data_IF_454560241815
#
_entry.id   IF_454560241815
#
_cell.length_a   1.000
_cell.length_b   1.000
_cell.length_c   1.000
_cell.angle_alpha   90.00
_cell.angle_beta   90.00
_cell.angle_gamma   90.00
#
_symmetry.space_group_name_H-M   'P 1'
#
loop_
_entity.id
_entity.type
_entity.pdbx_description
1 polymer ?
#
# COMPACT_ATOMS: atom_id res chain seq x y z
N UNK A 1 -8.38 7.61 18.30
CA UNK A 1 -7.83 6.58 19.07
C UNK A 1 -9.33 5.85 19.00
N UNK A 2 -9.40 4.89 18.88
CA UNK A 2 -10.14 3.93 19.47
C UNK A 2 -11.17 4.15 20.35
N UNK A 3 -10.59 4.47 21.68
CA UNK A 3 -11.22 5.14 22.86
C UNK A 3 -11.66 6.31 22.68
N UNK A 4 -11.14 7.53 21.76
CA UNK A 4 -11.75 8.88 21.56
C UNK A 4 -12.92 8.79 20.37
N UNK A 5 -12.92 7.86 19.67
CA UNK A 5 -13.86 7.60 18.70
C UNK A 5 -15.21 6.57 19.28
N UNK A 6 -14.68 6.13 20.56
CA UNK A 6 -15.96 5.29 21.33
C UNK A 6 -16.64 6.27 22.53
N UNK A 7 -15.95 7.76 22.87
CA UNK A 7 -16.30 8.47 23.66
C UNK A 7 -17.44 9.52 22.49
N UNK A 8 -16.81 9.80 21.74
CA UNK A 8 -17.14 10.34 20.29
C UNK A 8 -18.97 9.80 20.23
N UNK A 9 -18.77 8.53 19.69
CA UNK A 9 -20.15 7.73 18.94
C UNK A 9 -20.77 7.91 20.75
N UNK A 10 -20.58 7.77 22.19
CA UNK A 10 -21.33 7.67 23.27
C UNK A 10 -22.09 9.19 23.43
N UNK A 11 -21.43 9.68 23.35
CA UNK A 11 -21.74 11.41 23.21
C UNK A 11 -23.00 11.65 22.13
N UNK A 12 -22.96 11.20 20.87
CA UNK A 12 -23.71 11.05 20.13
C UNK A 12 -24.86 10.78 20.80
N UNK A 13 -25.21 9.15 21.02
CA UNK A 13 -25.92 8.28 21.76
C UNK A 13 -26.43 9.08 23.04
N UNK A 14 -25.75 9.64 23.67
CA UNK A 14 -26.65 10.55 24.69
C UNK A 14 -27.47 11.60 23.89
N UNK A 15 -26.98 12.41 22.92
CA UNK A 15 -27.61 13.13 22.65
C UNK A 15 -28.89 13.18 22.05
N UNK A 16 -29.17 12.06 21.06
CA UNK A 16 -30.15 11.44 20.45
C UNK A 16 -31.29 10.90 22.12
N UNK A 17 -30.59 10.29 23.16
CA UNK A 17 -31.69 10.15 23.99
C UNK A 17 -32.03 11.28 24.81
N UNK A 18 -31.64 12.43 24.78
CA UNK A 18 -32.22 13.90 24.74
C UNK A 18 -33.43 14.15 24.16
N UNK A 19 -32.92 13.66 22.86
CA UNK A 19 -34.21 14.41 21.42
C UNK A 19 -34.30 13.48 20.88
N UNK A 20 -35.77 12.69 21.46
CA UNK A 20 -36.42 11.17 21.36
C UNK A 20 -37.43 11.46 19.70
N UNK A 21 -37.25 12.72 19.37
CA UNK A 21 -38.48 13.10 18.18
C UNK A 21 -37.37 12.99 17.04
N UNK A 22 -35.80 13.20 17.47
CA UNK A 22 -34.97 13.18 16.52
C UNK A 22 -33.99 12.27 15.84
N UNK A 23 -35.45 11.02 14.86
CA UNK A 23 -34.88 9.93 14.05
C UNK A 23 -33.98 9.60 14.21
N UNK A 24 -33.18 10.86 12.94
CA UNK A 24 -32.29 10.35 12.23
C UNK A 24 -30.80 10.63 13.22
N UNK A 25 -31.16 11.81 14.18
CA UNK A 25 -30.11 11.41 14.93
C UNK A 25 -29.72 9.74 15.95
N UNK A 26 -30.79 9.53 16.48
CA UNK A 26 -31.09 8.47 16.85
C UNK A 26 -30.15 7.04 16.07
N UNK A 27 -30.61 6.73 14.98
CA UNK A 27 -30.02 6.44 13.88
C UNK A 27 -29.06 6.06 13.52
N UNK A 28 -28.26 7.16 13.17
CA UNK A 28 -26.92 7.25 13.18
C UNK A 28 -25.43 7.30 14.41
N UNK A 29 -26.40 7.54 15.93
CA UNK A 29 -25.77 7.32 16.99
C UNK A 29 -25.83 6.10 17.11
N UNK A 30 -26.20 5.27 16.28
CA UNK A 30 -26.79 3.52 16.60
C UNK A 30 -25.64 3.01 15.58
N UNK A 31 -25.80 3.79 14.44
CA UNK A 31 -24.32 3.45 13.50
C UNK A 31 -22.71 3.65 13.59
N UNK A 32 -22.69 4.53 14.56
CA UNK A 32 -21.57 5.26 15.00
C UNK A 32 -21.70 4.27 16.09
N UNK A 33 -22.04 3.81 16.94
CA UNK A 33 -21.77 2.83 17.80
C UNK A 33 -21.29 1.51 17.41
N UNK A 34 -21.96 1.16 16.48
CA UNK A 34 -21.59 -0.25 16.01
C UNK A 34 -20.27 -0.18 15.48
N UNK A 35 -19.37 1.04 14.50
CA UNK A 35 -18.46 1.03 13.93
C UNK A 35 -17.68 1.26 15.27
N UNK A 36 -17.75 2.23 16.81
CA UNK A 36 -17.01 2.20 17.33
C UNK A 36 -16.64 0.88 18.14
N UNK A 37 -17.45 -0.24 18.02
CA UNK A 37 -17.82 -1.16 18.71
C UNK A 37 -16.49 -2.55 17.81
N UNK A 38 -17.09 -2.46 16.70
CA UNK A 38 -15.90 -2.99 15.66
C UNK A 38 -14.37 -2.43 15.42
N UNK A 39 -13.99 -0.82 15.43
CA UNK A 39 -13.19 -0.40 15.75
C UNK A 39 -12.06 -0.59 16.64
N UNK A 40 -12.62 -1.00 18.30
CA UNK A 40 -12.46 -1.22 19.19
C UNK A 40 -11.91 -2.72 18.87
N UNK A 41 -12.95 -3.64 18.59
CA UNK A 41 -12.54 -5.05 18.52
C UNK A 41 -11.08 -4.97 17.91
N UNK A 42 -11.60 -4.63 16.30
CA UNK A 42 -10.24 -4.60 15.62
C UNK A 42 -8.59 -4.61 16.28
N UNK A 43 -8.81 -3.38 16.84
CA UNK A 43 -7.30 -3.06 17.65
C UNK A 43 -6.94 -3.67 18.70
N UNK A 44 -7.78 -4.66 19.27
CA UNK A 44 -8.19 -5.30 20.17
C UNK A 44 -6.85 -6.71 19.93
N UNK A 45 -8.02 -7.11 18.60
CA UNK A 45 -7.15 -8.37 17.44
C UNK A 45 -5.85 -8.41 17.25
N UNK A 46 -5.36 -6.87 16.46
CA UNK A 46 -4.29 -6.55 15.53
C UNK A 46 -2.97 -6.65 17.30
N UNK A 47 -3.80 -5.98 18.84
CA UNK A 47 -2.64 -5.94 19.76
C UNK A 47 -2.72 -7.52 20.19
N UNK A 48 -3.52 -8.34 20.31
CA UNK A 48 -3.59 -9.74 20.71
C UNK A 48 -2.43 -10.38 19.82
N UNK A 49 -2.53 -10.13 18.14
CA UNK A 49 -1.64 -10.55 17.68
C UNK A 49 -0.20 -10.30 17.06
N UNK A 50 0.03 -9.34 18.07
CA UNK A 50 1.13 -8.38 17.65
C UNK A 50 1.36 -8.31 16.35
N UNK A 51 0.06 -7.43 15.58
CA UNK A 51 -0.12 -6.86 14.62
C UNK A 51 -0.09 -5.37 14.42
N UNK A 52 0.53 -4.65 13.33
CA UNK A 52 -0.14 -3.41 13.68
C UNK A 52 -0.52 -2.95 11.88
N UNK A 53 -1.16 -2.40 11.92
CA UNK A 53 -1.64 -1.70 10.42
C UNK A 53 -0.92 -0.27 10.18
N UNK A 54 -1.20 -0.12 8.24
CA UNK A 54 -0.67 1.47 8.08
C UNK A 54 -0.78 2.30 9.05
N UNK A 55 -2.10 2.74 9.65
CA UNK A 55 -2.36 3.78 10.59
C UNK A 55 -1.66 3.31 11.93
N UNK A 56 -1.87 2.55 12.33
CA UNK A 56 -0.90 2.19 13.95
C UNK A 56 0.48 2.47 13.16
N UNK A 57 1.57 2.69 12.23
CA UNK A 57 2.41 2.53 11.98
C UNK A 57 2.95 4.52 12.50
N UNK A 58 1.43 5.22 12.25
CA UNK A 58 1.93 6.91 12.86
C UNK A 58 1.13 7.12 13.88
N UNK A 59 -0.42 6.08 14.14
CA UNK A 59 -0.70 6.81 15.63
C UNK A 59 -0.07 5.93 16.56
N UNK A 60 0.77 4.71 16.66
CA UNK A 60 1.52 4.40 17.95
C UNK A 60 3.03 4.94 18.22
N UNK A 61 3.38 5.55 17.42
CA UNK A 61 5.03 6.55 17.45
C UNK A 61 4.13 7.50 18.05
N UNK A 62 3.55 8.31 17.73
CA UNK A 62 2.70 9.53 18.27
C UNK A 62 2.35 9.53 19.85
N UNK A 63 1.84 8.11 19.78
CA UNK A 63 1.22 7.88 21.13
C UNK A 63 2.45 7.73 22.06
N UNK A 64 3.51 6.74 22.00
CA UNK A 64 4.60 6.59 22.41
C UNK A 64 5.28 7.85 22.67
N UNK A 65 5.67 8.79 21.68
CA UNK A 65 6.16 10.02 22.19
C UNK A 65 5.34 11.07 23.09
N UNK A 66 4.28 10.67 23.08
CA UNK A 66 3.15 11.54 24.21
C UNK A 66 3.74 11.18 25.58
N UNK A 67 3.57 9.67 26.06
CA UNK A 67 3.02 8.95 26.83
C UNK A 67 5.12 8.85 26.78
N UNK A 68 5.97 8.63 26.66
CA UNK A 68 7.14 8.41 27.04
C UNK A 68 8.14 9.53 26.66
N UNK A 69 8.20 11.18 26.83
CA UNK A 69 9.17 11.94 26.76
C UNK A 69 10.76 12.05 26.36
N UNK A 70 11.21 10.66 27.60
CA UNK A 70 12.69 10.30 27.15
C UNK A 70 12.94 9.62 26.46
N UNK A 71 11.58 8.70 25.58
CA UNK A 71 12.01 8.26 23.99
C UNK A 71 11.55 9.63 22.72
N UNK A 72 10.74 10.40 22.93
CA UNK A 72 10.62 11.54 22.02
C UNK A 72 11.89 12.20 22.13
N UNK A 73 12.78 12.71 22.96
CA UNK A 73 13.91 13.24 23.10
C UNK A 73 15.32 13.05 22.59
N UNK A 74 15.41 11.22 22.72
CA UNK A 74 16.17 10.90 21.59
C UNK A 74 16.07 11.20 20.21
N UNK A 75 14.61 11.01 19.71
CA UNK A 75 14.40 11.34 18.32
C UNK A 75 14.29 12.75 18.27
N UNK A 76 13.93 13.64 18.99
CA UNK A 76 14.30 14.73 19.13
C UNK A 76 15.82 15.80 18.71
N UNK A 77 17.05 14.76 19.55
CA UNK A 77 17.57 14.54 19.06
C UNK A 77 19.20 14.27 17.91
N UNK A 78 18.14 13.08 17.54
CA UNK A 78 18.43 12.48 16.40
C UNK A 78 18.35 13.50 15.12
N UNK A 79 16.75 14.29 15.28
CA UNK A 79 16.60 14.74 14.25
C UNK A 79 16.63 16.09 14.18
N UNK A 80 17.73 17.13 14.53
CA UNK A 80 17.83 18.22 14.45
C UNK A 80 17.06 19.43 13.56
N UNK A 81 17.14 18.66 12.48
CA UNK A 81 16.16 19.78 10.88
C UNK A 81 15.58 18.42 10.33
N UNK A 82 14.17 19.12 10.16
CA UNK A 82 13.00 18.12 9.80
C UNK A 82 12.84 18.71 8.56
N UNK A 83 12.79 17.66 7.18
CA UNK A 83 12.46 18.14 5.97
C UNK A 83 10.95 17.69 5.23
N UNK A 84 9.93 18.21 5.45
CA UNK A 84 8.93 17.52 4.86
C UNK A 84 8.47 18.20 3.38
N UNK A 85 8.40 16.78 2.51
CA UNK A 85 8.03 16.98 1.54
C UNK A 85 6.37 17.31 1.14
N UNK A 86 5.91 17.34 -0.09
CA UNK A 86 4.61 16.95 -0.31
C UNK A 86 3.30 17.10 0.91
N UNK A 87 3.64 18.54 1.55
CA UNK A 87 2.96 18.95 3.31
C UNK A 87 1.55 19.05 2.70
N UNK A 88 0.79 19.35 1.79
CA UNK A 88 -0.27 19.90 1.36
C UNK A 88 -1.27 18.10 1.53
N UNK A 89 -0.60 16.55 1.21
CA UNK A 89 -0.82 15.65 1.36
C UNK A 89 -1.02 15.04 3.21
N UNK A 90 -0.55 15.68 3.60
CA UNK A 90 -0.68 15.50 4.88
C UNK A 90 -1.70 15.12 6.05
N UNK A 91 -2.00 14.45 6.53
CA UNK A 91 -3.19 14.36 7.63
C UNK A 91 -2.58 14.70 8.79
N UNK A 92 -3.79 14.95 9.74
CA UNK A 92 -3.67 15.75 11.32
C UNK A 92 -2.52 14.74 11.92
N UNK A 93 -2.92 13.53 12.15
CA UNK A 93 -2.28 12.52 12.73
C UNK A 93 -0.75 12.85 12.17
N UNK A 94 -0.28 12.82 11.18
CA UNK A 94 0.99 13.09 10.86
C UNK A 94 1.55 14.09 11.05
N UNK A 95 0.68 15.12 10.73
CA UNK A 95 1.51 16.74 11.05
C UNK A 95 1.91 16.72 13.12
N UNK A 96 0.80 16.11 14.11
CA UNK A 96 1.15 15.91 15.44
C UNK A 96 1.96 15.32 15.46
N UNK A 97 2.50 14.34 14.89
CA UNK A 97 3.96 13.45 14.89
C UNK A 97 5.19 14.60 14.26
N UNK A 98 5.40 15.13 13.25
CA UNK A 98 6.07 15.74 12.77
C UNK A 98 6.09 17.55 14.02
N UNK A 99 5.23 17.82 14.20
CA UNK A 99 5.00 18.48 15.54
C UNK A 99 5.88 18.88 16.56
N UNK A 100 5.70 17.37 17.31
CA UNK A 100 5.88 16.81 18.43
C UNK A 100 7.83 16.67 18.43
N UNK A 101 8.11 15.83 17.37
CA UNK A 101 9.55 15.52 16.80
C UNK A 101 10.18 17.01 16.13
N UNK A 102 9.71 17.92 15.70
CA UNK A 102 10.40 19.77 15.50
C UNK A 102 10.19 20.24 17.05
N UNK A 103 9.24 20.14 17.82
CA UNK A 103 9.04 21.33 19.08
C UNK A 103 10.47 21.91 19.72
N UNK A 104 11.37 20.74 19.70
CA UNK A 104 12.56 21.30 20.59
C UNK A 104 13.76 21.96 19.67
N UNK A 105 13.72 21.76 18.73
CA UNK A 105 14.83 22.91 17.79
C UNK A 105 13.89 23.43 17.01
N UNK A 106 12.66 23.47 16.39
CA UNK A 106 11.67 23.99 15.90
C UNK A 106 12.34 24.21 14.18
N UNK A 107 13.55 23.42 14.03
CA UNK A 107 14.47 23.45 12.35
C UNK A 107 13.41 23.10 11.64
N UNK A 108 12.56 23.15 11.01
CA UNK A 108 11.41 22.57 10.37
C UNK A 108 11.32 23.41 9.16
N UNK A 109 11.10 22.58 7.70
CA UNK A 109 11.05 23.20 6.11
C UNK A 109 10.05 22.45 5.95
N UNK A 110 9.13 22.74 5.23
CA UNK A 110 7.86 22.12 4.92
C UNK A 110 7.59 22.65 3.30
N UNK A 111 7.53 21.85 2.31
CA UNK A 111 7.35 22.22 0.84
C UNK A 111 5.50 21.66 0.78
N UNK A 112 4.96 22.45 0.28
CA UNK A 112 3.65 22.27 0.26
C UNK A 112 3.41 23.20 -0.95
N UNK A 113 1.97 22.37 -1.96
CA UNK A 113 1.12 23.06 -3.19
C UNK A 113 -0.05 22.64 -2.93
N UNK A 114 -0.85 23.68 -2.41
CA UNK A 114 -2.63 23.55 -2.27
C UNK A 114 -3.22 22.87 -3.65
N UNK A 115 -2.75 23.87 -4.80
CA UNK A 115 -3.09 23.48 -5.79
C UNK A 115 -3.19 21.84 -6.41
N UNK A 116 -2.13 20.80 -5.73
CA UNK A 116 -1.60 19.77 -6.03
C UNK A 116 -2.36 18.43 -4.84
N UNK A 117 -3.21 18.89 -4.29
CA UNK A 117 -3.77 18.34 -2.91
C UNK A 117 -5.18 17.23 -3.49
N UNK A 118 -4.51 16.34 -3.63
CA UNK A 118 -5.19 15.26 -4.16
C UNK A 118 -5.97 14.32 -3.60
N UNK A 119 -4.59 14.31 -2.48
CA UNK A 119 -5.54 13.05 -1.34
C UNK A 119 -6.51 13.45 -0.52
N UNK A 120 -7.42 14.50 -0.31
CA UNK A 120 -8.71 14.70 0.12
C UNK A 120 -9.46 13.71 0.71
N UNK A 121 -9.72 12.56 -0.02
CA UNK A 121 -10.34 11.42 0.33
C UNK A 121 -9.32 10.60 1.45
N UNK A 122 -8.45 10.64 1.22
CA UNK A 122 -7.65 9.71 2.82
C UNK A 122 -7.46 10.57 4.16
N UNK A 123 -8.05 11.67 4.09
CA UNK A 123 -8.06 12.72 5.13
C UNK A 123 -6.86 13.55 5.25
N UNK A 124 -6.14 14.31 4.21
CA UNK A 124 -5.29 15.22 3.85
C UNK A 124 -5.64 16.27 4.39
N UNK A 125 -5.39 17.49 4.67
CA UNK A 125 -5.91 18.58 5.52
C UNK A 125 -5.29 19.86 5.10
N UNK A 126 -5.38 20.49 3.78
CA UNK A 126 -4.99 21.56 3.14
C UNK A 126 -4.99 22.70 4.50
N UNK A 127 -6.01 22.63 5.60
CA UNK A 127 -5.62 23.14 6.79
C UNK A 127 -4.69 23.27 7.39
N UNK A 128 -3.56 22.26 7.57
CA UNK A 128 -2.52 22.21 7.75
C UNK A 128 -0.99 22.89 7.58
N UNK A 129 -1.20 22.93 6.00
CA UNK A 129 -0.62 23.91 5.14
C UNK A 129 -0.91 25.81 6.05
N UNK A 130 -2.22 25.71 5.81
CA UNK A 130 -2.71 27.17 6.11
C UNK A 130 -2.23 27.54 7.92
N UNK A 131 -2.41 26.57 8.57
CA UNK A 131 -2.02 26.50 10.36
C UNK A 131 -1.17 26.27 10.23
N UNK A 132 0.34 26.15 9.41
CA UNK A 132 1.82 26.23 9.97
C UNK A 132 2.08 27.34 10.08
N UNK A 133 2.14 28.32 9.60
CA UNK A 133 2.46 29.75 10.45
C UNK A 133 1.72 30.18 11.67
N UNK A 134 0.29 29.75 12.15
CA UNK A 134 -0.11 30.01 12.96
C UNK A 134 1.00 29.01 14.22
N UNK A 135 1.53 27.99 14.19
CA UNK A 135 2.30 27.49 15.00
C UNK A 135 3.48 27.67 14.96
N UNK A 136 4.28 28.07 13.78
CA UNK A 136 5.64 28.85 13.76
C UNK A 136 5.20 30.08 13.28
N UNK A 137 5.50 30.90 13.72
CA UNK A 137 5.25 32.37 13.17
C UNK A 137 6.29 33.21 12.71
N UNK A 138 7.80 32.68 13.45
CA UNK A 138 8.92 32.55 12.90
C UNK A 138 8.93 32.17 11.68
N UNK A 139 8.38 31.61 11.26
CA UNK A 139 8.97 30.93 10.04
C UNK A 139 9.03 31.58 8.30
N UNK A 140 10.05 31.37 7.70
CA UNK A 140 10.25 32.40 6.57
C UNK A 140 9.14 31.40 5.79
N UNK A 141 8.17 32.87 4.92
CA UNK A 141 7.28 31.72 3.73
C UNK A 141 8.21 32.33 1.96
N UNK A 142 8.78 31.52 1.70
CA UNK A 142 9.16 31.47 0.30
C UNK A 142 8.38 30.99 -0.71
N UNK A 143 8.10 31.39 -1.55
CA UNK A 143 7.41 31.10 -3.02
C UNK A 143 8.11 31.35 -4.22
N UNK A 144 7.84 29.76 -4.64
CA UNK A 144 8.65 29.23 -5.85
C UNK A 144 8.03 30.02 -7.17
N UNK A 145 8.30 30.46 -7.92
CA UNK A 145 7.40 30.71 -9.15
C UNK A 145 8.15 30.56 -10.53
N UNK A 146 9.71 29.92 -10.17
CA UNK A 146 10.66 29.25 -11.24
C UNK A 146 9.78 28.21 -11.29
N UNK A 147 9.52 27.61 -12.79
CA UNK A 147 9.33 25.83 -13.23
C UNK A 147 10.39 25.60 -14.66
N UNK A 148 11.09 24.48 -13.99
CA UNK A 148 12.02 23.94 -14.81
C UNK A 148 11.70 23.06 -15.48
N UNK A 149 10.22 22.09 -15.23
CA UNK A 149 9.71 21.34 -15.74
C UNK A 149 9.18 21.18 -17.16
N UNK A 150 8.24 22.41 -17.26
CA UNK A 150 6.91 22.37 -18.38
C UNK A 150 7.12 23.63 -18.90
N UNK A 151 7.19 23.69 -20.23
CA UNK A 151 7.48 25.07 -20.96
C UNK A 151 6.14 26.14 -20.76
N UNK A 152 6.39 27.48 -21.38
CA UNK A 152 5.37 28.23 -20.97
C UNK A 152 3.93 27.99 -20.97
N UNK A 153 3.81 27.40 -22.12
CA UNK A 153 2.24 27.20 -22.51
C UNK A 153 1.44 25.93 -21.92
N UNK A 154 2.23 25.26 -21.05
CA UNK A 154 1.52 24.14 -20.50
C UNK A 154 0.82 24.55 -19.04
N UNK A 155 2.14 25.64 -18.41
CA UNK A 155 2.00 26.46 -17.62
C UNK A 155 0.71 27.16 -17.34
N UNK A 156 1.02 28.08 -18.57
CA UNK A 156 -0.66 28.77 -18.97
C UNK A 156 -1.79 27.88 -19.16
N UNK A 157 -1.88 26.97 -19.44
CA UNK A 157 -2.75 26.00 -19.83
C UNK A 157 -3.21 25.42 -18.29
N UNK A 158 -2.27 25.16 -17.61
CA UNK A 158 -2.53 24.88 -16.02
C UNK A 158 -3.05 25.76 -15.26
N UNK A 159 -2.58 26.82 -15.08
CA UNK A 159 -3.17 28.20 -14.45
C UNK A 159 -4.33 28.60 -14.99
N UNK A 160 -4.67 28.69 -15.90
CA UNK A 160 -6.06 28.65 -16.18
C UNK A 160 -7.33 27.70 -15.81
N UNK A 161 -6.97 26.92 -15.95
CA UNK A 161 -7.64 25.48 -15.19
C UNK A 161 -8.02 25.95 -14.04
N UNK A 162 -6.67 25.82 -12.96
CA UNK A 162 -6.78 25.63 -12.04
C UNK A 162 -7.29 27.27 -10.65
N UNK A 163 -7.51 28.36 -11.31
CA UNK A 163 -7.91 29.72 -11.14
C UNK A 163 -9.91 29.61 -11.11
N UNK A 164 -10.48 28.25 -11.43
CA UNK A 164 -11.57 27.71 -11.77
C UNK A 164 -11.80 27.51 -10.10
N UNK A 165 -10.77 27.46 -9.05
CA UNK A 165 -11.33 27.61 -7.50
C UNK A 165 -11.42 28.19 -6.85
N UNK A 166 -10.79 28.99 -7.03
CA UNK A 166 -10.85 30.44 -6.61
C UNK A 166 -12.18 30.43 -6.04
N UNK A 167 -12.86 30.75 -4.63
CA UNK A 167 -11.15 31.46 -4.18
C UNK A 167 -10.77 30.59 -2.75
N UNK A 168 -10.89 29.11 -2.70
CA UNK A 168 -10.40 28.44 -2.06
C UNK A 168 -9.12 28.61 -2.15
N UNK A 169 -8.47 28.52 -2.46
CA UNK A 169 -6.60 28.72 -3.08
C UNK A 169 -6.06 29.68 -2.16
N UNK A 170 -4.50 29.02 -1.85
CA UNK A 170 -3.33 29.94 -1.42
C UNK A 170 -3.12 31.14 -1.79
N UNK A 171 -3.07 31.24 -3.15
CA UNK A 171 -2.78 31.83 -3.94
C UNK A 171 -4.30 33.16 -3.70
N UNK A 172 -5.21 33.12 -3.81
CA UNK A 172 -6.42 33.97 -3.18
C UNK A 172 -6.27 34.56 -1.61
N UNK A 173 -6.08 33.46 -0.63
CA UNK A 173 -6.51 33.47 0.57
C UNK A 173 -5.12 34.21 1.19
N UNK A 174 -3.86 33.90 0.64
CA UNK A 174 -2.74 34.83 1.38
C UNK A 174 -2.64 35.79 0.40
N UNK A 175 -2.95 36.31 -0.75
CA UNK A 175 -2.74 37.61 -1.92
C UNK A 175 -1.54 36.68 -2.09
N UNK A 176 -0.59 35.62 -1.90
CA UNK A 176 0.55 34.88 -2.91
C UNK A 176 0.79 35.11 -5.07
N UNK A 177 1.75 35.50 -5.16
CA UNK A 177 1.76 35.21 -6.53
C UNK A 177 2.02 33.55 -6.73
N UNK A 178 0.82 32.85 -7.42
CA UNK A 178 1.50 31.56 -7.63
C UNK A 178 1.51 31.09 -9.21
N UNK A 179 1.62 32.37 -9.98
CA UNK A 179 2.06 32.30 -11.63
C UNK A 179 2.85 32.04 -11.90
N UNK A 180 3.21 30.91 -12.42
CA UNK A 180 4.83 30.09 -12.50
C UNK A 180 5.65 30.73 -14.15
N UNK A 181 6.32 31.12 -14.07
CA UNK A 181 6.99 31.34 -15.68
C UNK A 181 7.89 30.13 -15.90
N UNK A 182 8.27 29.46 -16.94
CA UNK A 182 9.12 28.99 -17.24
C UNK A 182 10.62 29.16 -17.59
N UNK A 183 11.33 28.38 -16.98
CA UNK A 183 12.81 28.41 -17.24
C UNK A 183 13.05 27.38 -18.90
N UNK A 184 12.42 26.53 -19.16
CA UNK A 184 12.65 26.19 -20.59
C UNK A 184 12.14 26.86 -21.73
N UNK A 185 13.67 27.00 -22.46
CA UNK A 185 13.16 28.38 -23.84
C UNK A 185 12.05 27.60 -25.14
N UNK A 186 12.40 26.48 -25.20
CA UNK A 186 11.41 25.97 -26.24
C UNK A 186 9.62 26.15 -26.36
N UNK A 187 9.47 25.85 -27.69
CA UNK A 187 7.95 26.25 -27.45
C UNK A 187 7.57 25.19 -26.85
N UNK A 188 6.26 24.62 -26.11
CA UNK A 188 5.58 23.12 -25.71
C UNK A 188 4.43 23.70 -26.62
N UNK A 189 3.66 22.76 -26.84
CA UNK A 189 2.62 22.27 -27.37
C UNK A 189 1.28 21.57 -26.90
N UNK A 190 0.05 21.71 -26.54
CA UNK A 190 -0.91 21.42 -26.03
C UNK A 190 -1.98 20.98 -27.05
N UNK A 191 -2.04 19.84 -27.35
CA UNK A 191 -3.31 19.21 -27.99
C UNK A 191 -4.25 18.27 -27.36
N UNK A 192 -5.52 19.09 -28.17
CA UNK A 192 -6.76 17.96 -27.62
C UNK A 192 -6.81 17.55 -29.02
N UNK A 193 -7.18 15.89 -28.59
CA UNK A 193 -7.03 15.15 -29.56
C UNK A 193 -8.84 14.33 -29.32
N UNK A 194 -9.78 14.05 -30.03
CA UNK A 194 -10.99 14.01 -30.24
C UNK A 194 -10.96 12.76 -30.82
N UNK A 195 -11.77 11.28 -29.63
CA UNK A 195 -12.04 10.42 -30.54
C UNK A 195 -13.38 9.77 -29.87
N UNK A 196 -14.06 8.89 -31.23
CA UNK A 196 -15.29 8.46 -30.70
C UNK A 196 -15.48 7.61 -29.67
N UNK A 197 -14.37 6.84 -29.46
CA UNK A 197 -14.83 5.60 -28.55
C UNK A 197 -13.08 5.42 -28.03
N UNK A 198 -12.89 4.55 -26.16
CA UNK A 198 -11.62 4.73 -25.97
C UNK A 198 -10.59 4.03 -26.70
N UNK A 199 -11.04 2.80 -27.48
CA UNK A 199 -10.28 1.82 -27.66
C UNK A 199 -9.41 2.93 -29.60
N UNK A 200 -10.58 3.32 -29.87
CA UNK A 200 -9.87 4.48 -30.96
C UNK A 200 -8.91 5.48 -30.38
N UNK A 201 -9.00 5.90 -29.06
CA UNK A 201 -8.42 6.49 -28.28
C UNK A 201 -6.61 5.97 -28.46
N UNK A 202 -7.35 5.28 -27.88
CA UNK A 202 -6.06 3.93 -27.33
C UNK A 202 -5.72 3.46 -28.50
N UNK A 203 -5.71 3.34 -29.77
CA UNK A 203 -4.80 2.91 -30.94
C UNK A 203 -4.44 4.25 -31.80
N UNK A 204 -5.15 5.26 -31.48
CA UNK A 204 -4.83 6.66 -32.09
C UNK A 204 -3.51 7.09 -30.83
N UNK A 205 -3.47 6.98 -29.47
CA UNK A 205 -2.19 7.53 -28.91
C UNK A 205 -0.81 6.36 -28.77
N UNK A 206 -1.30 5.16 -29.24
CA UNK A 206 -0.68 4.07 -29.63
C UNK A 206 0.38 4.17 -30.97
N UNK A 207 -0.52 4.76 -32.07
CA UNK A 207 -0.04 5.12 -33.48
C UNK A 207 0.98 6.31 -33.51
N UNK A 208 0.76 7.46 -32.34
CA UNK A 208 1.25 8.73 -31.95
C UNK A 208 2.81 8.15 -31.32
N UNK A 209 2.79 7.54 -30.46
CA UNK A 209 4.32 7.40 -29.72
C UNK A 209 4.65 6.95 -31.07
N UNK A 210 4.24 5.85 -31.99
CA UNK A 210 5.24 4.61 -32.86
C UNK A 210 5.85 6.43 -33.78
N UNK A 211 5.26 6.60 -34.61
CA UNK A 211 5.09 7.82 -35.09
C UNK A 211 6.68 8.65 -34.60
N UNK A 212 6.42 8.96 -33.41
CA UNK A 212 7.65 9.55 -32.55
C UNK A 212 8.85 9.43 -32.50
N UNK A 213 8.33 7.92 -32.05
CA UNK A 213 9.82 7.78 -32.16
C UNK A 213 10.74 7.18 -33.06
N UNK A 214 9.77 7.07 -34.58
CA UNK A 214 10.63 6.58 -35.68
C UNK A 214 10.94 7.91 -36.63
N UNK A 215 10.39 8.64 -35.81
CA UNK A 215 11.19 10.36 -36.70
C UNK A 215 12.81 10.28 -35.44
N UNK A 216 12.93 9.88 -35.30
CA UNK A 216 14.40 9.59 -34.12
C UNK A 216 14.45 11.05 -33.29
N UNK A 217 13.20 11.38 -32.79
CA UNK A 217 13.34 12.60 -31.59
C UNK A 217 12.59 12.03 -30.45
N UNK A 218 12.16 11.24 -29.95
CA UNK A 218 12.11 10.38 -28.77
C UNK A 218 12.45 9.03 -28.46
N UNK A 219 12.46 8.64 -27.38
CA UNK A 219 12.53 6.99 -26.93
C UNK A 219 10.83 6.83 -26.19
N UNK A 220 10.72 5.32 -26.33
CA UNK A 220 9.74 4.97 -25.05
C UNK A 220 9.38 5.15 -24.27
N UNK A 221 10.53 5.48 -23.21
CA UNK A 221 10.53 5.49 -22.33
C UNK A 221 10.38 7.22 -21.55
N UNK A 222 10.32 7.84 -22.90
CA UNK A 222 10.03 9.91 -23.09
C UNK A 222 8.51 9.53 -23.02
N UNK A 223 8.04 9.02 -22.64
CA UNK A 223 6.45 8.92 -22.63
C UNK A 223 5.54 8.45 -21.57
N UNK A 224 4.66 9.08 -21.10
CA UNK A 224 3.91 8.34 -19.67
C UNK A 224 2.21 9.32 -20.28
N UNK A 225 1.18 7.64 -20.00
CA UNK A 225 0.03 7.99 -20.54
C UNK A 225 -1.11 7.97 -18.92
N UNK A 226 -1.53 8.69 -18.64
CA UNK A 226 -1.91 9.64 -17.36
C UNK A 226 -3.59 9.00 -17.55
N UNK A 227 -3.70 8.31 -16.95
CA UNK A 227 -5.50 7.47 -17.06
C UNK A 227 -6.00 7.92 -15.25
N UNK A 228 -7.37 8.60 -15.59
CA UNK A 228 -8.34 8.46 -14.41
C UNK A 228 -8.35 7.33 -13.12
N UNK A 229 -8.09 6.14 -14.45
CA UNK A 229 -9.25 5.29 -13.24
C UNK A 229 -8.10 3.82 -13.41
N UNK A 230 -7.34 2.80 -13.20
CA UNK A 230 -6.70 1.38 -13.46
C UNK A 230 -7.38 0.83 -14.15
N UNK A 231 -8.76 0.70 -13.99
CA UNK A 231 -9.39 -0.10 -15.50
C UNK A 231 -9.25 0.85 -17.00
N UNK A 232 -9.26 2.02 -16.72
CA UNK A 232 -9.22 2.76 -17.98
C UNK A 232 -8.06 2.73 -18.78
N UNK A 233 -6.68 1.87 -17.97
CA UNK A 233 -5.27 1.74 -18.77
C UNK A 233 -6.02 0.24 -19.95
N UNK A 234 -6.43 -0.10 -19.47
CA UNK A 234 -6.29 -1.94 -19.92
C UNK A 234 -6.44 -1.93 -21.99
N UNK A 235 -7.23 -0.78 -21.83
CA UNK A 235 -7.49 -0.63 -23.26
C UNK A 235 -5.78 -0.18 -24.31
N UNK A 236 -5.14 0.85 -23.74
CA UNK A 236 -3.84 1.73 -23.86
C UNK A 236 -3.37 0.13 -24.01
N UNK A 237 -3.18 -0.48 -22.70
CA UNK A 237 -2.30 -1.59 -22.87
C UNK A 237 -2.37 -2.46 -23.83
N UNK A 238 -3.79 -2.83 -24.31
CA UNK A 238 -3.78 -3.73 -25.46
C UNK A 238 -3.44 -2.88 -26.96
N UNK A 239 -3.55 -1.44 -27.43
CA UNK A 239 -3.08 -0.72 -28.28
C UNK A 239 -1.12 -1.09 -28.38
N UNK A 240 -0.88 -0.94 -27.11
CA UNK A 240 0.64 -0.77 -27.14
C UNK A 240 1.12 -2.00 -27.41
N UNK A 241 0.85 -3.35 -26.82
CA UNK A 241 1.13 -4.27 -27.07
C UNK A 241 1.15 -5.28 -28.82
N UNK A 242 -0.37 -4.81 -29.27
CA UNK A 242 -0.61 -4.80 -30.93
C UNK A 242 0.33 -3.56 -31.79
N UNK A 243 0.72 -2.70 -31.44
CA UNK A 243 1.69 -2.21 -31.55
C UNK A 243 3.49 -2.22 -31.21
N UNK A 244 3.39 -3.44 -30.21
CA UNK A 244 5.21 -3.81 -30.00
C UNK A 244 5.32 -2.90 -29.42
N UNK A 245 4.97 -1.98 -29.03
CA UNK A 245 5.67 -0.72 -28.18
C UNK A 245 5.54 -1.19 -26.59
N UNK A 246 6.81 -0.88 -25.98
CA UNK A 246 7.43 -1.67 -24.67
C UNK A 246 6.77 -0.53 -23.41
N UNK A 247 5.98 -0.93 -22.41
CA UNK A 247 5.00 -0.46 -21.73
C UNK A 247 6.04 -0.88 -20.21
N UNK A 248 5.26 0.03 -19.21
CA UNK A 248 5.78 -0.43 -17.64
C UNK A 248 4.13 0.41 -17.72
N UNK A 249 3.58 -0.45 -16.71
CA UNK A 249 2.30 -0.37 -15.52
C UNK A 249 2.80 -0.26 -14.42
N UNK A 250 2.65 0.95 -13.52
CA UNK A 250 2.53 1.15 -12.55
C UNK A 250 1.09 0.99 -11.32
N UNK A 251 1.10 -0.30 -11.32
CA UNK A 251 -0.07 -0.78 -10.34
C UNK A 251 -0.02 -1.87 -10.00
N UNK A 252 1.10 -2.12 -8.87
CA UNK A 252 1.76 -3.13 -7.93
C UNK A 252 0.46 -3.72 -7.35
N UNK A 253 -0.89 -3.34 -6.98
CA UNK A 253 -1.81 -3.85 -5.63
C UNK A 253 -2.50 -5.14 -6.15
N UNK A 254 -1.91 -5.16 -7.97
CA UNK A 254 -2.56 -6.57 -8.29
C UNK A 254 -1.44 -7.81 -8.17
N UNK A 255 -0.15 -7.08 -7.70
CA UNK A 255 0.88 -8.48 -7.73
C UNK A 255 0.59 -9.37 -6.72
N UNK A 256 0.77 -8.43 -5.23
CA UNK A 256 0.49 -9.10 -4.28
C UNK A 256 -0.64 -10.38 -3.92
N UNK A 257 -1.94 -9.49 -4.63
CA UNK A 257 -2.88 -10.39 -4.70
C UNK A 257 -2.90 -11.51 -5.78
N UNK A 258 -2.09 -11.94 -7.00
CA UNK A 258 -2.07 -12.80 -7.62
C UNK A 258 -1.99 -14.44 -6.97
N UNK A 259 -2.29 -15.80 -7.60
CA UNK A 259 -2.38 -16.60 -6.88
C UNK A 259 -0.91 -17.12 -6.14
N UNK A 260 -0.36 -17.26 -7.27
CA UNK A 260 0.86 -17.48 -7.44
C UNK A 260 2.44 -16.53 -6.10
N UNK A 261 1.98 -15.03 -6.32
CA UNK A 261 3.10 -14.63 -5.61
C UNK A 261 2.08 -14.66 -3.83
N UNK A 262 0.89 -14.87 -3.56
CA UNK A 262 0.43 -14.70 -2.61
C UNK A 262 0.87 -16.25 -1.89
N UNK A 263 1.15 -17.60 -2.55
CA UNK A 263 1.59 -18.81 -2.18
C UNK A 263 3.25 -18.34 -1.83
N UNK A 264 3.50 -18.05 -2.73
CA UNK A 264 5.41 -17.58 -2.54
C UNK A 264 5.56 -16.77 -1.41
N UNK A 265 4.43 -15.74 -0.78
CA UNK A 265 4.57 -15.23 0.34
C UNK A 265 4.14 -15.70 1.52
N UNK A 266 3.15 -16.83 1.20
CA UNK A 266 2.53 -17.66 2.61
C UNK A 266 3.40 -18.80 3.12
N UNK A 267 4.60 -19.06 2.09
CA UNK A 267 5.70 -19.90 2.26
C UNK A 267 6.77 -19.27 2.76
N UNK A 268 7.27 -18.25 2.62
CA UNK A 268 8.35 -17.11 3.33
C UNK A 268 7.89 -16.74 4.59
N UNK A 269 6.68 -16.60 5.01
CA UNK A 269 5.81 -16.01 5.99
C UNK A 269 6.05 -17.40 6.92
N UNK A 270 5.77 -18.27 6.32
CA UNK A 270 5.38 -19.58 7.22
C UNK A 270 6.97 -20.22 7.65
N UNK A 271 7.90 -19.93 6.69
CA UNK A 271 9.41 -20.00 7.35
C UNK A 271 9.76 -19.11 8.37
N UNK A 272 9.10 -17.87 7.91
CA UNK A 272 10.00 -16.64 9.58
C UNK A 272 9.19 -16.65 10.80
N UNK A 273 7.81 -17.30 10.52
CA UNK A 273 7.05 -17.30 11.68
C UNK A 273 5.82 -18.46 11.76
N UNK A 274 6.62 -19.40 12.38
CA UNK A 274 6.06 -20.59 12.73
C UNK A 274 4.36 -20.81 13.31
N UNK A 275 4.04 -19.80 13.79
CA UNK A 275 2.78 -18.86 14.58
C UNK A 275 1.95 -18.40 13.62
N UNK A 276 2.10 -18.08 12.36
CA UNK A 276 1.32 -17.30 11.55
C UNK A 276 0.63 -18.80 10.63
N UNK A 277 -0.76 -19.31 10.92
CA UNK A 277 -1.76 -20.20 11.02
C UNK A 277 -2.48 -19.80 9.48
N UNK A 278 -2.35 -18.67 9.22
CA UNK A 278 -3.06 -18.39 8.19
C UNK A 278 -2.38 -18.33 7.03
N UNK A 279 -0.90 -17.84 6.61
CA UNK A 279 -0.12 -18.03 6.17
C UNK A 279 0.64 -19.35 5.87
N UNK A 280 0.74 -20.42 6.95
CA UNK A 280 0.68 -21.91 6.98
C UNK A 280 -0.51 -22.63 6.33
N UNK A 281 -1.72 -22.10 6.71
CA UNK A 281 -2.91 -22.67 5.85
C UNK A 281 -3.16 -22.54 4.30
N UNK A 282 -2.49 -21.40 3.66
CA UNK A 282 -2.51 -21.06 2.07
C UNK A 282 -1.38 -21.60 1.58
N UNK A 283 -0.30 -21.98 2.73
CA UNK A 283 0.84 -23.11 2.22
C UNK A 283 0.17 -24.35 2.10
N UNK A 284 -0.02 -25.24 2.83
CA UNK A 284 -0.30 -26.44 2.82
C UNK A 284 -1.27 -26.85 1.85
N UNK A 285 -2.76 -25.70 1.63
CA UNK A 285 -3.29 -26.14 0.74
C UNK A 285 -2.43 -25.53 -1.23
N UNK A 286 -1.94 -25.44 -1.23
CA UNK A 286 -1.20 -25.10 -1.93
C UNK A 286 -0.93 -25.80 -3.26
N UNK A 287 -0.92 -25.65 -4.54
CA UNK A 287 -0.57 -26.49 -5.56
C UNK A 287 0.81 -27.82 -5.65
N UNK A 288 1.31 -27.54 -4.77
CA UNK A 288 3.06 -28.38 -4.33
C UNK A 288 2.09 -29.53 -3.00
N UNK A 289 1.59 -28.68 -1.95
CA UNK A 289 0.56 -30.09 -0.87
C UNK A 289 -0.14 -30.42 -1.38
N UNK A 290 -1.26 -30.15 -1.89
CA UNK A 290 -2.60 -30.00 -2.07
C UNK A 290 -2.98 -30.71 -0.80
N UNK A 291 -3.06 -30.26 -0.05
CA UNK A 291 -3.76 -31.08 1.67
C UNK A 291 -4.98 -30.77 1.74
N UNK A 292 -6.05 -31.49 1.68
CA UNK A 292 -7.54 -31.53 1.45
C UNK A 292 -8.03 -30.13 2.27
N UNK A 293 -9.00 -29.93 1.79
CA UNK A 293 -9.57 -28.54 2.74
C UNK A 293 -10.54 -29.19 4.11
N UNK A 294 -10.86 -30.74 3.85
CA UNK A 294 -10.92 -31.03 5.12
C UNK A 294 -10.40 -31.22 6.10
N UNK A 295 -9.35 -32.01 5.96
CA UNK A 295 -8.17 -31.95 6.49
C UNK A 295 -7.45 -30.78 7.29
N UNK A 296 -7.27 -29.88 7.09
CA UNK A 296 -6.90 -28.55 7.06
C UNK A 296 -7.83 -27.88 8.44
N UNK A 297 -9.43 -28.02 7.72
CA UNK A 297 -10.32 -27.26 8.69
C UNK A 297 -10.71 -28.08 9.70
N UNK A 298 -10.32 -29.67 9.85
CA UNK A 298 -10.05 -30.30 11.04
C UNK A 298 -9.12 -29.70 12.25
N UNK A 299 -7.85 -29.60 11.76
CA UNK A 299 -6.69 -29.12 12.43
C UNK A 299 -6.82 -27.73 13.05
N UNK A 300 -7.34 -27.01 11.82
CA UNK A 300 -7.46 -25.03 12.11
C UNK A 300 -8.11 -25.03 13.24
N UNK A 301 -9.81 -25.83 13.01
CA UNK A 301 -10.58 -25.79 14.68
C UNK A 301 -9.90 -26.30 15.74
N UNK A 302 -9.93 -27.44 15.68
CA UNK A 302 -8.32 -27.53 16.97
C UNK A 302 -7.85 -26.62 17.27
N UNK A 303 -7.15 -26.36 16.56
CA UNK A 303 -6.29 -25.26 16.98
C UNK A 303 -6.76 -24.06 17.34
N UNK A 304 -7.84 -23.63 17.32
CA UNK A 304 -8.49 -22.69 17.24
C UNK A 304 -9.29 -22.77 18.78
N UNK A 305 -9.54 -24.35 19.22
CA UNK A 305 -10.60 -24.44 20.35
C UNK A 305 -9.21 -24.80 21.82
N UNK A 306 -7.86 -25.29 21.19
CA UNK A 306 -6.82 -25.34 22.12
C UNK A 306 -6.12 -23.92 21.92
N UNK A 307 -6.01 -22.71 21.60
CA UNK A 307 -5.56 -21.57 21.50
C UNK A 307 -3.90 -22.21 20.73
N UNK A 308 -4.04 -22.84 19.97
CA UNK A 308 -2.23 -22.97 19.52
C UNK A 308 -2.35 -23.25 18.13
N UNK A 309 -0.99 -22.64 17.40
CA UNK A 309 -1.07 -22.29 15.82
C UNK A 309 -1.11 -23.91 15.49
N UNK A 310 -1.49 -23.86 14.25
CA UNK A 310 -1.58 -24.73 13.20
C UNK A 310 -0.13 -25.85 12.81
N UNK A 311 0.89 -25.12 12.95
CA UNK A 311 2.13 -25.45 13.06
C UNK A 311 2.18 -27.01 14.27
N UNK A 312 1.98 -25.83 15.13
CA UNK A 312 2.13 -27.23 17.01
C UNK A 312 1.04 -28.02 16.20
N UNK A 313 -0.08 -27.92 15.79
CA UNK A 313 -1.16 -29.22 15.53
C UNK A 313 -0.52 -29.90 14.80
N UNK A 314 0.07 -29.67 13.43
CA UNK A 314 0.89 -30.63 12.97
C UNK A 314 1.74 -31.17 13.37
N UNK A 315 2.83 -30.69 13.67
CA UNK A 315 3.87 -31.52 14.45
C UNK A 315 3.60 -32.36 15.50
N UNK A 316 2.46 -32.48 16.53
CA UNK A 316 1.68 -33.06 17.23
C UNK A 316 0.43 -34.17 16.66
N UNK A 317 0.48 -34.07 15.68
CA UNK A 317 -0.77 -35.45 15.00
C UNK A 317 -0.81 -36.21 15.52
N UNK A 318 -0.01 -37.35 15.34
CA UNK A 318 -0.29 -38.42 16.13
C UNK A 318 0.01 -38.17 17.81
N UNK A 319 0.21 -37.29 18.39
CA UNK A 319 0.03 -36.88 20.15
C UNK A 319 -1.90 -36.70 20.26
N UNK A 320 -2.81 -36.41 19.21
CA UNK A 320 -4.05 -35.93 19.29
C UNK A 320 -4.91 -37.04 18.43
N UNK A 321 -5.29 -37.92 19.36
CA UNK A 321 -6.18 -38.93 19.01
C UNK A 321 -7.79 -38.57 18.12
N UNK A 322 -8.40 -37.44 18.94
CA UNK A 322 -9.16 -36.52 17.95
C UNK A 322 -8.68 -36.60 16.26
N UNK A 323 -7.60 -36.32 16.07
CA UNK A 323 -7.08 -36.19 14.64
C UNK A 323 -6.54 -36.93 14.04
N UNK A 324 -6.12 -37.90 15.11
CA UNK A 324 -5.47 -38.87 14.69
C UNK A 324 -6.28 -39.91 13.61
N UNK A 325 -7.34 -40.03 14.30
CA UNK A 325 -8.42 -41.18 13.70
C UNK A 325 -9.15 -40.73 12.53
N UNK A 326 -9.13 -38.90 12.81
CA UNK A 326 -9.89 -38.71 11.46
C UNK A 326 -9.78 -37.99 10.52
N UNK A 327 -8.05 -37.44 10.26
CA UNK A 327 -7.49 -37.04 9.61
C UNK A 327 -7.14 -37.97 8.45
N UNK A 328 -6.78 -38.09 7.18
CA UNK A 328 -6.87 -39.11 6.19
C UNK A 328 -5.52 -39.41 6.56
N UNK A 329 -5.11 -40.49 5.91
CA UNK A 329 -4.31 -41.06 5.97
C UNK A 329 -3.26 -40.57 5.00
N UNK A 330 -3.49 -40.41 3.43
CA UNK A 330 -3.10 -39.51 2.63
C UNK A 330 -2.55 -37.66 3.22
N UNK A 331 -3.46 -37.23 3.94
CA UNK A 331 -3.42 -35.96 4.74
C UNK A 331 -2.66 -36.37 5.78
N UNK A 332 -2.18 -37.27 6.68
CA UNK A 332 -1.04 -37.33 7.16
C UNK A 332 0.21 -37.32 6.90
N UNK A 333 0.84 -38.07 5.21
CA UNK A 333 1.57 -38.30 4.64
C UNK A 333 1.97 -36.70 4.41
N UNK A 334 1.07 -36.08 3.81
CA UNK A 334 0.95 -35.01 3.50
C UNK A 334 1.45 -33.54 4.73
N UNK A 335 1.18 -33.24 5.36
CA UNK A 335 1.21 -32.83 6.64
C UNK A 335 2.72 -33.18 7.36
N UNK A 336 3.24 -34.45 7.39
CA UNK A 336 4.25 -34.57 8.01
C UNK A 336 5.48 -33.90 6.43
N UNK A 337 5.22 -34.03 5.54
CA UNK A 337 5.78 -33.91 4.77
C UNK A 337 6.52 -32.07 4.49
N UNK A 338 5.00 -31.19 4.68
CA UNK A 338 4.69 -29.91 4.86
C UNK A 338 5.45 -29.83 5.76
N UNK A 339 5.44 -30.08 6.73
CA UNK A 339 6.42 -30.09 8.13
C UNK A 339 7.83 -30.20 7.82
N UNK A 340 8.32 -31.42 7.77
CA UNK A 340 9.77 -31.95 6.91
C UNK A 340 10.66 -30.41 6.15
N UNK A 341 9.80 -30.38 5.29
CA UNK A 341 10.36 -29.13 4.26
C UNK A 341 10.28 -27.91 4.96
N UNK A 342 9.22 -27.46 6.00
CA UNK A 342 8.81 -26.31 6.39
C UNK A 342 10.49 -25.70 7.41
N UNK A 343 10.96 -27.33 7.93
CA UNK A 343 11.73 -27.22 9.21
C UNK A 343 13.21 -26.82 8.24
N UNK A 344 13.23 -27.87 7.36
CA UNK A 344 14.75 -27.61 6.15
C UNK A 344 15.09 -26.05 5.24
N UNK A 345 13.73 -25.65 5.02
CA UNK A 345 13.92 -24.29 4.49
C UNK A 345 13.93 -23.19 5.46
N UNK A 346 13.49 -23.53 7.10
CA UNK A 346 13.73 -22.49 8.04
C UNK A 346 15.43 -22.69 8.31
N UNK A 347 15.88 -23.73 8.42
CA UNK A 347 17.70 -23.63 8.78
C UNK A 347 18.11 -23.47 7.51
N UNK A 348 17.79 -23.79 5.95
CA UNK A 348 18.14 -22.76 4.99
C UNK A 348 18.26 -21.11 4.75
N UNK A 349 17.00 -20.97 5.59
CA UNK A 349 17.39 -18.76 6.09
C UNK A 349 18.13 -18.54 6.83
N UNK A 350 18.75 -19.37 7.89
CA UNK A 350 19.94 -18.78 8.50
C UNK A 350 20.88 -18.63 7.84
N UNK A 351 21.42 -19.03 6.39
CA UNK A 351 22.78 -19.27 5.59
C UNK A 351 22.49 -18.53 4.29
N UNK A 352 21.15 -18.03 3.82
CA UNK A 352 21.21 -17.97 2.16
C UNK A 352 20.17 -16.86 2.90
N UNK A 353 20.51 -16.17 1.62
CA UNK A 353 19.21 -14.65 1.09
C UNK A 353 17.95 -15.49 0.71
N UNK A 354 16.88 -14.34 1.18
CA UNK A 354 15.56 -14.76 1.04
C UNK A 354 14.98 -15.28 -0.71
N UNK A 355 16.03 -14.82 -1.33
CA UNK A 355 15.52 -14.89 -2.64
C UNK A 355 15.90 -16.49 -3.34
N UNK A 356 17.39 -16.89 -2.77
CA UNK A 356 18.09 -18.36 -2.68
C UNK A 356 17.27 -19.22 -2.08
N UNK A 357 16.74 -19.14 -0.98
CA UNK A 357 15.82 -19.65 -0.14
C UNK A 357 13.95 -19.98 -0.94
N UNK A 358 13.51 -19.28 -1.61
CA UNK A 358 12.82 -18.93 -2.33
C UNK A 358 12.94 -19.54 -3.81
N UNK A 359 13.95 -19.62 -4.21
CA UNK A 359 14.20 -20.16 -5.97
C UNK A 359 14.49 -21.85 -5.35
N UNK A 360 15.33 -22.01 -4.27
CA UNK A 360 15.39 -23.28 -4.17
C UNK A 360 13.95 -24.16 -4.01
N UNK A 361 13.52 -23.60 -3.18
CA UNK A 361 11.62 -24.21 -3.16
C UNK A 361 10.78 -23.98 -4.02
N UNK A 362 10.85 -23.35 -4.91
CA UNK A 362 10.37 -23.38 -6.16
C UNK A 362 10.70 -24.27 -6.95
N UNK A 363 11.56 -24.43 -7.44
CA UNK A 363 12.76 -25.70 -8.02
C UNK A 363 12.58 -26.87 -7.37
N UNK A 364 12.92 -26.81 -5.93
CA UNK A 364 12.50 -28.22 -5.83
C UNK A 364 10.99 -28.75 -5.46
N UNK A 365 10.29 -27.92 -5.22
CA UNK A 365 8.82 -28.69 -5.50
C UNK A 365 8.32 -29.23 -6.52
N UNK A 366 8.68 -28.33 -7.71
CA UNK A 366 8.77 -28.59 -9.24
C UNK A 366 7.76 -28.11 -9.81
N UNK A 367 7.66 -26.81 -8.85
CA UNK A 367 6.36 -25.69 -9.01
C UNK A 367 6.85 -25.13 -10.20
N UNK A 368 7.84 -24.48 -10.40
CA UNK A 368 8.13 -23.74 -11.58
C UNK A 368 8.40 -24.58 -12.72
N UNK A 369 8.77 -25.71 -12.74
CA UNK A 369 8.96 -26.56 -14.13
C UNK A 369 7.68 -26.85 -14.66
N UNK A 370 6.72 -27.16 -13.50
CA UNK A 370 5.34 -27.46 -14.15
C UNK A 370 4.79 -26.14 -14.37
N UNK A 371 4.52 -25.13 -14.33
CA UNK A 371 4.25 -23.76 -15.13
C UNK A 371 4.94 -23.84 -16.63
N UNK A 372 6.53 -23.69 -16.62
CA UNK A 372 7.15 -23.81 -17.45
C UNK A 372 6.75 -24.96 -18.96
N UNK A 373 6.47 -26.33 -18.39
CA UNK A 373 6.22 -27.20 -19.40
C UNK A 373 4.59 -27.07 -19.65
N UNK A 374 3.83 -26.18 -19.18
CA UNK A 374 2.27 -26.32 -19.57
C UNK A 374 2.40 -25.00 -20.75
N UNK A 375 1.81 -25.61 -21.76
CA UNK A 375 1.14 -24.52 -22.87
C UNK A 375 -0.08 -23.25 -22.63
N UNK A 376 -0.37 -23.56 -21.53
CA UNK A 376 -1.11 -22.46 -21.17
C UNK A 376 -0.87 -21.25 -21.07
N UNK A 377 -1.53 -20.19 -21.67
CA UNK A 377 -1.55 -18.92 -21.52
C UNK A 377 -1.24 -17.86 -20.16
N UNK A 378 -2.23 -18.51 -19.39
CA UNK A 378 -2.27 -18.46 -18.11
C UNK A 378 -1.04 -18.69 -17.01
N UNK A 379 -0.57 -20.27 -17.39
CA UNK A 379 0.99 -20.17 -16.68
C UNK A 379 2.26 -19.60 -17.07
N UNK A 380 2.09 -19.02 -18.47
CA UNK A 380 2.84 -17.89 -18.63
C UNK A 380 2.91 -16.67 -18.19
N UNK A 381 1.31 -16.44 -17.93
CA UNK A 381 1.27 -15.56 -16.87
C UNK A 381 2.21 -15.42 -15.65
N UNK A 382 1.43 -16.37 -14.87
CA UNK A 382 2.29 -16.89 -13.86
C UNK A 382 3.67 -16.78 -13.48
N UNK A 383 4.26 -17.61 -14.59
CA UNK A 383 5.80 -17.49 -14.51
C UNK A 383 6.29 -15.86 -14.81
N UNK A 384 6.18 -14.94 -15.17
CA UNK A 384 6.11 -13.70 -15.56
C UNK A 384 5.94 -12.69 -14.41
N UNK A 385 5.15 -12.96 -13.30
CA UNK A 385 4.52 -12.68 -12.49
C UNK A 385 5.60 -12.81 -11.08
N UNK A 386 5.69 -14.50 -11.08
CA UNK A 386 6.68 -14.64 -10.14
C UNK A 386 8.48 -14.30 -10.31
N UNK A 387 8.88 -13.71 -12.18
CA UNK A 387 9.58 -13.03 -12.08
C UNK A 387 10.02 -11.59 -11.53
N UNK A 388 8.51 -10.84 -11.75
CA UNK A 388 8.71 -9.77 -11.41
C UNK A 388 8.65 -9.64 -10.11
N UNK A 389 8.18 -10.66 -9.31
CA UNK A 389 8.40 -10.88 -7.38
C UNK A 389 9.98 -11.13 -7.31
N UNK A 390 10.36 -11.95 -7.71
CA UNK A 390 12.10 -12.24 -7.73
C UNK A 390 12.93 -10.78 -7.87
N UNK A 391 12.49 -10.03 -8.79
CA UNK A 391 13.10 -8.82 -9.10
C UNK A 391 13.13 -7.87 -7.77
N UNK A 392 11.81 -7.58 -7.39
CA UNK A 392 11.60 -6.82 -5.98
C UNK A 392 12.35 -7.58 -4.81
N UNK A 393 12.22 -8.79 -4.75
CA UNK A 393 12.94 -9.26 -3.21
C UNK A 393 14.99 -9.16 -3.79
N UNK A 394 14.98 -8.99 -4.84
CA UNK A 394 16.71 -9.01 -5.61
C UNK A 394 16.93 -7.36 -5.10
N UNK A 395 15.70 -6.55 -5.75
CA UNK A 395 16.06 -5.14 -5.33
C UNK A 395 16.18 -4.44 -4.04
N UNK A 396 15.24 -5.49 -2.96
CA UNK A 396 15.44 -5.05 -1.63
C UNK A 396 16.09 -5.68 -0.62
N UNK A 397 17.11 -6.74 -1.53
CA UNK A 397 18.31 -7.01 -1.05
C UNK A 397 19.25 -6.75 -0.80
N UNK A 398 19.44 -6.06 -2.00
CA UNK A 398 20.67 -4.87 -2.38
C UNK A 398 20.04 -3.45 -1.35
N UNK A 399 19.47 -3.19 -0.80
CA UNK A 399 19.23 -1.97 0.49
C UNK A 399 19.77 -2.95 1.34
N UNK A 400 20.48 -3.64 2.26
CA UNK A 400 20.90 -4.13 2.77
C UNK A 400 22.02 -4.18 3.48
N UNK A 401 23.00 -3.64 2.71
CA UNK A 401 24.44 -3.19 2.85
C UNK A 401 24.88 -1.53 3.19
#
# INVERSE_FOLDING_TARGET
>A
APKEYLDYAEGLKEKAKVNLEDMELAEIANQQMEIAGTYQKYQDLLAKYGKIDFGDQITLPLKLFQSHPATLRLYQERFRYILVDEFQDTNYTQFQLVKLLAARYQNITVVADDDQSIYKFRGAAISNVLGFMDIYPEANKIVLTENYRSRQIILDTAYRLINYNNPDRLEFQDNISKHLTSQVKEEGIVKYLFFDTLSSEAEGVAKLIRERVEKKGYRYGDFAILVRANRSADPFLRSLNMADIPWFFSGNEGLYLREEVRFLISFLRSVANFDDSVSFYHFSISPTYQLSVRDLTLCMNYASRRNRSLFYVFSHLSGIPELEEEVSPEGKTIIDRVIRDLGEYADLSIKRSTGEVLYEFITKSGYLKRLISSPSPSDEKKVKNIARFFDIIRSTSNIIL
#
